data_IF_072262953035
#
_entry.id   IF_072262953035
#
_cell.length_a   1.000
_cell.length_b   1.000
_cell.length_c   1.000
_cell.angle_alpha   90.00
_cell.angle_beta   90.00
_cell.angle_gamma   90.00
#
_symmetry.space_group_name_H-M   'P 1'
#
loop_
_entity.id
_entity.type
_entity.pdbx_description
1 polymer ?
#
# COMPACT_ATOMS: atom_id res chain seq x y z
N UNK A 1 -8.06 -10.22 -2.87
CA UNK A 1 -9.41 -9.35 -3.12
C UNK A 1 -9.20 -9.71 -4.68
N UNK A 2 -8.86 -8.40 -4.63
CA UNK A 2 -8.56 -7.52 -6.28
C UNK A 2 -8.39 -8.57 -7.50
N UNK A 3 -7.15 -9.47 -6.72
CA UNK A 3 -6.85 -10.82 -7.94
C UNK A 3 -7.80 -11.42 -8.91
N UNK A 4 -8.83 -12.12 -7.43
CA UNK A 4 -10.13 -13.08 -8.24
C UNK A 4 -11.15 -12.09 -8.86
N UNK A 5 -11.13 -10.57 -8.38
CA UNK A 5 -12.00 -9.51 -9.01
C UNK A 5 -11.76 -9.84 -11.00
N UNK A 6 -10.23 -9.35 -10.72
CA UNK A 6 -9.84 -9.89 -12.46
C UNK A 6 -10.32 -10.87 -13.04
N UNK A 7 -10.30 -12.11 -12.63
CA UNK A 7 -11.04 -13.53 -12.89
C UNK A 7 -12.06 -13.36 -13.25
N UNK A 8 -12.94 -12.47 -12.28
CA UNK A 8 -14.10 -12.90 -12.57
C UNK A 8 -15.13 -11.92 -13.28
N UNK A 9 -14.36 -10.35 -13.73
CA UNK A 9 -14.34 -9.57 -14.43
C UNK A 9 -14.32 -10.53 -15.76
N UNK A 10 -13.12 -10.75 -16.14
CA UNK A 10 -13.07 -11.55 -17.09
C UNK A 10 -13.61 -12.68 -17.70
N UNK A 11 -14.22 -13.49 -16.67
CA UNK A 11 -14.83 -14.82 -17.04
C UNK A 11 -16.50 -14.10 -17.40
N UNK A 12 -16.79 -13.69 -16.29
CA UNK A 12 -17.85 -12.80 -17.02
C UNK A 12 -18.53 -11.98 -18.03
N UNK A 13 -17.54 -11.15 -18.38
CA UNK A 13 -17.47 -10.14 -19.45
C UNK A 13 -16.27 -9.85 -20.20
N UNK A 14 -15.79 -10.77 -20.62
CA UNK A 14 -14.26 -10.87 -21.21
C UNK A 14 -13.30 -9.85 -20.83
N UNK A 15 -13.36 -9.14 -20.44
CA UNK A 15 -12.17 -7.84 -19.94
C UNK A 15 -10.95 -8.54 -19.50
N UNK A 16 -10.11 -7.83 -20.61
CA UNK A 16 -8.73 -8.95 -20.18
C UNK A 16 -7.37 -7.74 -20.03
N UNK A 17 -7.87 -6.07 -19.67
CA UNK A 17 -7.15 -5.29 -19.94
C UNK A 17 -7.30 -4.33 -18.70
N UNK A 18 -6.42 -4.85 -17.43
CA UNK A 18 -6.37 -3.84 -16.40
C UNK A 18 -5.05 -3.51 -16.08
N UNK A 19 -5.44 -2.16 -15.21
CA UNK A 19 -4.20 -1.75 -14.34
C UNK A 19 -4.45 -1.82 -12.84
N UNK A 20 -3.09 -2.26 -12.11
CA UNK A 20 -3.77 -1.86 -10.72
C UNK A 20 -2.59 -1.05 -10.96
N UNK A 21 -2.81 0.25 -9.69
CA UNK A 21 -2.39 1.38 -9.28
C UNK A 21 -2.17 1.54 -7.90
N UNK A 22 -1.07 1.42 -7.13
CA UNK A 22 -0.75 1.23 -6.00
C UNK A 22 0.46 2.41 -5.38
N UNK A 23 -0.13 2.99 -4.13
CA UNK A 23 0.79 4.26 -3.72
C UNK A 23 2.44 4.01 -3.31
N UNK A 24 2.95 3.27 -3.50
CA UNK A 24 4.18 2.75 -3.03
C UNK A 24 4.87 1.82 -3.91
N UNK A 25 6.52 1.59 -3.85
CA UNK A 25 7.37 1.05 -4.36
C UNK A 25 6.85 -0.81 -3.48
N UNK A 26 7.02 -0.60 -2.44
CA UNK A 26 6.78 -1.76 -1.91
C UNK A 26 5.95 -2.88 -1.87
N UNK A 27 4.39 -1.68 -1.87
CA UNK A 27 2.95 -2.53 -2.32
C UNK A 27 3.26 -2.91 -3.80
N UNK A 28 4.32 -2.24 -4.53
CA UNK A 28 4.07 -2.52 -5.91
C UNK A 28 4.92 -4.01 -6.21
N UNK A 29 5.83 -3.94 -5.42
CA UNK A 29 6.59 -5.11 -5.08
C UNK A 29 5.97 -6.83 -4.87
N UNK A 30 5.79 -5.97 -3.85
CA UNK A 30 4.47 -7.43 -2.94
C UNK A 30 3.70 -7.80 -3.79
N UNK A 31 3.24 -6.84 -4.58
CA UNK A 31 2.14 -7.25 -5.75
C UNK A 31 2.65 -7.73 -6.45
N UNK A 32 3.53 -7.12 -7.17
CA UNK A 32 3.97 -8.13 -8.56
C UNK A 32 4.66 -9.87 -8.05
N UNK A 33 5.66 -9.98 -6.78
CA UNK A 33 5.69 -11.19 -6.35
C UNK A 33 4.79 -11.60 -5.86
N UNK A 34 2.87 -11.65 -5.44
CA UNK A 34 2.23 -12.34 -5.62
C UNK A 34 1.78 -12.94 -7.02
N UNK A 35 1.55 -12.11 -7.73
CA UNK A 35 1.11 -12.10 -8.99
C UNK A 35 1.94 -13.12 -9.88
N UNK A 36 2.91 -12.90 -9.50
CA UNK A 36 3.99 -13.99 -9.89
C UNK A 36 4.25 -15.29 -9.79
N UNK A 37 3.88 -15.72 -8.34
CA UNK A 37 3.73 -16.30 -7.52
C UNK A 37 3.63 -18.01 -8.51
N UNK A 38 3.89 -18.76 -8.03
CA UNK A 38 4.00 -19.93 -8.84
C UNK A 38 2.79 -20.54 -8.12
N UNK A 39 2.34 -20.55 -6.52
CA UNK A 39 1.24 -21.27 -6.28
C UNK A 39 0.05 -20.44 -6.40
N UNK A 40 0.31 -18.51 -6.03
CA UNK A 40 -0.81 -18.24 -6.61
C UNK A 40 -1.79 -18.38 -8.04
N UNK A 41 -1.22 -18.47 -9.16
CA UNK A 41 -1.07 -18.58 -10.29
C UNK A 41 -2.26 -19.73 -10.36
N UNK A 42 -1.43 -21.30 -10.12
CA UNK A 42 -2.13 -22.33 -10.17
C UNK A 42 -3.42 -22.48 -9.20
N UNK A 43 -3.49 -21.67 -8.15
CA UNK A 43 -4.66 -21.44 -7.17
C UNK A 43 -6.02 -20.91 -7.99
N UNK A 44 -5.21 -19.90 -8.79
CA UNK A 44 -6.40 -18.86 -10.05
C UNK A 44 -6.88 -20.24 -10.96
N UNK A 45 -5.87 -20.34 -11.94
CA UNK A 45 -5.99 -21.35 -12.89
C UNK A 45 -6.66 -22.72 -12.61
N UNK A 46 -6.16 -23.30 -12.11
CA UNK A 46 -6.65 -24.64 -11.97
C UNK A 46 -7.48 -24.76 -10.56
N UNK A 47 -7.44 -24.66 -9.29
CA UNK A 47 -8.19 -24.60 -8.30
C UNK A 47 -9.19 -23.42 -8.25
N UNK A 48 -9.27 -22.70 -8.58
CA UNK A 48 -10.90 -21.73 -8.83
C UNK A 48 -10.78 -22.36 -10.20
N UNK A 49 -10.27 -22.50 -11.40
CA UNK A 49 -10.94 -23.28 -12.51
C UNK A 49 -11.27 -22.09 -13.23
N UNK A 50 -10.23 -20.69 -13.73
CA UNK A 50 -10.95 -20.28 -14.72
C UNK A 50 -9.77 -20.73 -15.81
N UNK A 51 -9.06 -21.45 -15.69
CA UNK A 51 -8.34 -21.73 -17.22
C UNK A 51 -7.52 -20.47 -17.89
N UNK A 52 -6.95 -19.22 -17.12
CA UNK A 52 -7.25 -18.61 -17.35
C UNK A 52 -5.56 -17.42 -16.44
N UNK A 53 -4.77 -17.18 -17.30
CA UNK A 53 -3.01 -16.40 -16.86
C UNK A 53 -3.15 -14.89 -16.72
N UNK A 54 -3.03 -14.88 -15.74
CA UNK A 54 -2.19 -12.80 -15.62
C UNK A 54 -1.07 -13.21 -16.01
N UNK A 55 -0.66 -11.86 -17.44
CA UNK A 55 0.62 -11.57 -17.75
C UNK A 55 0.95 -10.50 -16.84
N UNK A 56 1.15 -10.20 -16.15
CA UNK A 56 1.86 -9.04 -15.29
C UNK A 56 3.04 -8.15 -16.14
N UNK A 57 2.68 -7.11 -16.21
CA UNK A 57 3.67 -6.27 -17.09
C UNK A 57 4.20 -5.08 -16.47
N UNK A 58 5.14 -4.92 -15.74
CA UNK A 58 5.67 -3.92 -14.61
C UNK A 58 6.04 -2.48 -15.26
N UNK A 59 5.74 -1.77 -14.57
CA UNK A 59 5.76 -0.80 -15.26
C UNK A 59 7.34 0.40 -14.43
N UNK A 60 8.73 0.09 -14.97
CA UNK A 60 9.86 1.16 -14.27
C UNK A 60 10.04 2.15 -14.63
N UNK A 61 10.62 2.85 -14.17
CA UNK A 61 11.43 3.90 -14.21
C UNK A 61 13.13 3.46 -15.15
N UNK A 62 12.87 4.43 -15.85
CA UNK A 62 14.19 4.19 -17.14
C UNK A 62 15.76 3.86 -15.66
N UNK A 63 16.38 3.25 -15.56
CA UNK A 63 17.44 2.97 -14.70
C UNK A 63 18.64 4.35 -15.10
N UNK A 64 18.80 4.35 -16.14
CA UNK A 64 19.91 5.45 -16.43
C UNK A 64 19.24 6.40 -18.04
N UNK A 65 19.34 7.74 -17.96
CA UNK A 65 19.38 8.56 -19.03
C UNK A 65 19.79 7.71 -20.35
N UNK A 66 19.92 6.91 -21.30
CA UNK A 66 20.63 6.52 -22.32
C UNK A 66 20.71 7.85 -23.27
N UNK A 67 22.39 8.72 -23.69
CA UNK A 67 22.18 9.48 -24.87
C UNK A 67 22.07 8.44 -25.84
N UNK A 68 20.76 8.77 -26.78
CA UNK A 68 20.72 8.31 -28.44
C UNK A 68 19.10 8.58 -28.29
N UNK A 69 18.49 7.85 -29.22
CA UNK A 69 16.92 7.15 -29.83
C UNK A 69 16.32 7.19 -28.44
N UNK A 70 15.46 7.62 -28.46
CA UNK A 70 14.24 7.46 -26.94
C UNK A 70 13.20 5.97 -27.75
N UNK A 71 13.23 5.62 -27.19
CA UNK A 71 12.40 4.26 -27.02
C UNK A 71 11.08 4.48 -26.76
N UNK A 72 9.77 4.06 -27.11
CA UNK A 72 8.80 3.84 -26.20
C UNK A 72 8.70 2.45 -25.65
N UNK A 73 7.81 2.74 -24.36
CA UNK A 73 8.26 2.15 -23.17
C UNK A 73 7.53 0.63 -23.37
N UNK A 74 8.63 -0.40 -23.59
CA UNK A 74 8.52 -1.99 -24.33
C UNK A 74 7.15 -2.65 -23.31
N UNK A 75 7.13 -2.29 -22.11
CA UNK A 75 5.67 -2.76 -21.13
C UNK A 75 4.87 -2.35 -21.49
N UNK A 76 4.44 -1.09 -21.83
CA UNK A 76 3.25 -0.94 -22.13
C UNK A 76 3.04 -0.52 -23.39
N UNK A 77 4.08 -1.14 -24.67
CA UNK A 77 3.81 -1.79 -25.83
C UNK A 77 3.40 -2.85 -25.86
N UNK A 78 3.40 -3.79 -25.18
CA UNK A 78 2.95 -5.30 -24.86
C UNK A 78 1.69 -5.60 -24.17
N UNK A 79 1.58 -4.25 -23.50
CA UNK A 79 0.15 -4.25 -22.76
C UNK A 79 -0.82 -3.72 -23.78
N UNK A 80 -0.58 -2.93 -24.73
CA UNK A 80 -1.49 -2.39 -25.44
C UNK A 80 -1.33 -3.39 -27.11
N UNK A 81 -0.40 -3.68 -27.60
CA UNK A 81 -0.68 -4.90 -28.13
C UNK A 81 -1.07 -6.40 -28.05
N UNK A 82 -0.77 -6.73 -26.68
CA UNK A 82 -1.46 -8.20 -26.03
C UNK A 82 -3.20 -8.23 -26.76
N UNK A 83 -3.12 -9.50 -27.22
CA UNK A 83 -4.31 -9.62 -27.85
C UNK A 83 -6.09 -9.57 -27.15
N UNK A 84 -6.76 -8.46 -27.66
CA UNK A 84 -7.72 -8.97 -26.99
C UNK A 84 -8.60 -10.18 -27.43
N UNK A 85 -8.32 -10.82 -28.01
CA UNK A 85 -9.27 -12.16 -28.41
C UNK A 85 -8.41 -13.18 -28.25
N UNK A 86 -7.53 -13.20 -27.27
CA UNK A 86 -6.43 -14.12 -26.33
C UNK A 86 -7.67 -14.05 -25.10
N UNK A 87 -8.35 -15.65 -24.99
CA UNK A 87 -9.46 -15.62 -23.95
C UNK A 87 -8.87 -16.65 -22.62
N UNK A 88 -7.15 -17.07 -23.21
CA UNK A 88 -6.66 -17.46 -22.38
C UNK A 88 -5.45 -16.45 -21.29
N UNK A 89 -5.34 -15.46 -21.51
CA UNK A 89 -4.53 -14.30 -20.89
C UNK A 89 -5.21 -13.09 -20.43
N UNK A 90 -4.98 -12.49 -19.29
CA UNK A 90 -5.88 -11.58 -18.95
C UNK A 90 -3.88 -10.23 -18.68
N UNK A 91 -4.37 -8.94 -18.94
CA UNK A 91 -2.96 -8.17 -19.36
C UNK A 91 -2.84 -7.42 -17.96
N UNK A 92 -2.50 -7.52 -17.41
CA UNK A 92 -1.94 -6.67 -16.15
C UNK A 92 -0.96 -5.13 -15.89
N UNK A 93 -1.34 -4.38 -15.87
CA UNK A 93 -0.29 -3.07 -16.11
C UNK A 93 0.13 -2.91 -14.47
N UNK A 94 1.05 -2.93 -14.10
CA UNK A 94 0.96 -2.97 -12.79
C UNK A 94 2.07 -1.74 -12.66
N UNK A 95 1.54 -0.39 -11.86
CA UNK A 95 2.10 1.02 -12.05
C UNK A 95 1.65 1.49 -10.65
N UNK A 96 2.92 2.14 -10.04
CA UNK A 96 3.06 3.43 -8.97
C UNK A 96 2.75 4.68 -9.31
N UNK A 97 2.29 5.20 -8.16
CA UNK A 97 1.57 6.40 -8.47
C UNK A 97 2.93 7.35 -8.61
N UNK A 98 3.87 7.73 -8.14
CA UNK A 98 4.94 8.32 -8.63
C UNK A 98 5.27 8.43 -10.21
N UNK A 99 5.02 7.04 -10.78
CA UNK A 99 5.17 7.10 -12.25
C UNK A 99 3.67 7.44 -12.82
N UNK A 100 2.61 7.87 -12.30
CA UNK A 100 1.55 8.21 -13.20
C UNK A 100 1.90 9.82 -12.97
N UNK A 101 2.77 10.64 -12.10
CA UNK A 101 2.53 11.83 -11.94
C UNK A 101 3.95 12.31 -11.86
N UNK A 102 4.93 11.52 -12.23
CA UNK A 102 6.27 12.21 -12.48
C UNK A 102 5.85 12.70 -14.08
N UNK A 103 5.94 13.82 -14.14
CA UNK A 103 6.18 15.28 -15.63
C UNK A 103 6.73 16.10 -14.79
N UNK A 104 7.77 16.62 -15.70
CA UNK A 104 8.19 18.00 -16.23
C UNK A 104 8.35 18.54 -17.34
N UNK A 105 8.71 19.40 -17.80
CA UNK A 105 8.77 20.35 -18.91
C UNK A 105 9.51 20.81 -19.08
N UNK A 106 10.45 20.77 -20.09
CA UNK A 106 11.81 20.89 -20.70
C UNK A 106 11.46 21.76 -22.08
N UNK A 107 11.86 22.89 -22.63
CA UNK A 107 11.10 23.41 -23.81
C UNK A 107 10.25 23.51 -24.28
N UNK A 108 9.62 23.56 -23.30
CA UNK A 108 7.99 23.65 -23.50
C UNK A 108 7.40 21.65 -23.62
N UNK A 109 8.06 21.06 -23.80
CA UNK A 109 7.95 19.61 -23.62
C UNK A 109 7.75 18.45 -22.78
N UNK A 110 6.79 17.47 -22.43
CA UNK A 110 6.88 17.11 -21.57
C UNK A 110 7.93 15.87 -21.61
N UNK A 111 8.40 15.32 -20.78
CA UNK A 111 9.49 15.24 -19.99
C UNK A 111 9.31 13.40 -19.33
N UNK A 112 8.39 13.43 -18.38
CA UNK A 112 7.91 12.23 -17.92
C UNK A 112 7.32 10.72 -19.05
N UNK A 113 7.98 10.20 -18.36
CA UNK A 113 7.71 8.32 -19.42
C UNK A 113 6.87 8.28 -19.42
N UNK A 114 5.44 8.50 -19.23
CA UNK A 114 3.67 8.16 -19.96
C UNK A 114 3.37 9.88 -20.82
N UNK A 115 4.04 10.94 -20.20
CA UNK A 115 3.66 11.41 -20.59
C UNK A 115 3.86 12.39 -21.79
N UNK A 116 5.42 12.32 -22.26
CA UNK A 116 5.90 12.58 -23.63
C UNK A 116 5.63 11.69 -24.51
N UNK A 117 5.48 12.42 -25.98
CA UNK A 117 5.05 12.30 -27.08
C UNK A 117 5.59 12.47 -28.32
N UNK A 118 7.51 12.42 -28.30
CA UNK A 118 8.50 12.33 -29.01
C UNK A 118 9.66 10.96 -28.99
N UNK A 119 8.87 10.17 -28.76
CA UNK A 119 9.67 9.06 -29.00
C UNK A 119 9.28 8.45 -30.39
N UNK A 120 10.75 7.98 -30.62
CA UNK A 120 11.28 8.11 -31.99
C UNK A 120 10.35 6.72 -32.67
N UNK A 121 9.54 6.04 -32.37
CA UNK A 121 8.41 4.71 -33.09
C UNK A 121 6.99 5.02 -31.97
N UNK A 122 5.91 5.14 -33.03
CA UNK A 122 4.67 4.92 -32.38
C UNK A 122 4.33 3.37 -31.83
N UNK A 123 3.44 2.89 -31.55
CA UNK A 123 2.66 1.81 -30.95
C UNK A 123 1.31 2.09 -31.25
N UNK A 124 0.90 1.65 -32.25
CA UNK A 124 -0.67 1.52 -32.90
C UNK A 124 -1.04 2.86 -33.16
N UNK A 125 -0.70 4.04 -33.26
CA UNK A 125 -0.57 4.78 -33.97
C UNK A 125 -0.08 5.77 -33.11
N UNK A 126 0.05 5.57 -32.33
CA UNK A 126 0.04 6.47 -30.85
C UNK A 126 1.68 6.77 -30.62
N UNK A 127 2.32 7.82 -30.03
CA UNK A 127 3.32 8.40 -29.87
C UNK A 127 3.46 8.77 -28.37
N UNK A 128 2.16 9.03 -28.08
CA UNK A 128 2.23 9.28 -25.98
C UNK A 128 1.67 8.06 -25.51
N UNK A 129 2.40 7.37 -24.42
CA UNK A 129 2.00 6.21 -23.93
C UNK A 129 0.96 6.69 -23.13
N UNK A 130 0.30 7.40 -22.78
CA UNK A 130 -0.80 8.01 -22.04
C UNK A 130 -2.24 7.19 -22.98
N UNK A 131 -2.06 7.65 -24.30
CA UNK A 131 -2.86 7.83 -25.23
C UNK A 131 -2.90 6.38 -25.99
N UNK A 132 -1.99 5.77 -25.89
CA UNK A 132 -2.12 4.13 -26.14
C UNK A 132 -2.59 3.51 -24.97
N UNK A 133 -2.33 3.77 -24.04
CA UNK A 133 -3.34 2.91 -22.78
C UNK A 133 -4.60 3.25 -23.12
N UNK A 134 -5.10 4.88 -22.99
CA UNK A 134 -6.39 4.73 -23.25
C UNK A 134 -7.08 4.42 -24.31
N UNK A 135 -6.84 3.86 -25.19
CA UNK A 135 -7.04 3.22 -26.28
C UNK A 135 -7.61 1.93 -25.81
N UNK A 136 -7.25 1.39 -25.27
CA UNK A 136 -7.48 -0.31 -24.62
C UNK A 136 -8.87 0.02 -23.84
N UNK A 137 -9.08 1.14 -23.27
CA UNK A 137 -10.07 1.30 -22.09
C UNK A 137 -9.92 0.27 -21.58
N UNK A 138 -8.85 0.62 -20.56
CA UNK A 138 -8.32 -0.39 -19.29
C UNK A 138 -9.72 -0.41 -18.20
N UNK A 139 -9.77 -1.75 -17.16
CA UNK A 139 -10.45 -1.42 -15.80
C UNK A 139 -9.49 -0.92 -14.96
N UNK A 140 -9.37 -0.19 -14.10
CA UNK A 140 -7.95 0.55 -13.18
C UNK A 140 -8.78 -0.08 -12.16
N UNK A 141 -7.61 -0.75 -11.32
CA UNK A 141 -7.80 -1.18 -9.74
C UNK A 141 -7.25 0.28 -8.90
N UNK A 142 -7.80 0.68 -8.17
CA UNK A 142 -6.64 1.32 -7.08
C UNK A 142 -6.66 0.48 -5.86
N UNK A 143 -5.28 0.49 -5.50
CA UNK A 143 -5.28 -0.07 -4.20
C UNK A 143 -4.69 0.68 -3.17
N UNK A 144 -4.91 0.57 -1.74
CA UNK A 144 -4.90 1.23 -0.54
C UNK A 144 -5.86 3.04 -1.23
N UNK A 145 -6.61 3.46 -1.52
CA UNK A 145 -7.60 4.83 -2.05
C UNK A 145 -7.47 5.66 -1.23
N UNK A 146 -7.07 5.58 0.24
CA UNK A 146 -6.77 6.88 1.12
C UNK A 146 -5.32 7.47 0.44
N UNK A 147 -4.71 7.26 -0.56
CA UNK A 147 -3.50 7.86 -1.22
C UNK A 147 -3.67 7.99 -2.67
N UNK A 148 -5.19 7.62 -3.10
CA UNK A 148 -5.56 8.38 -4.53
C UNK A 148 -6.59 9.48 -4.17
N UNK A 149 -7.05 10.10 -3.17
CA UNK A 149 -8.14 10.97 -3.03
C UNK A 149 -8.57 11.97 -4.70
N UNK A 150 -9.32 11.95 -4.83
CA UNK A 150 -10.06 12.37 -6.43
C UNK A 150 -9.84 13.40 -6.38
N UNK A 151 -9.24 14.70 -5.81
CA UNK A 151 -8.89 15.79 -5.50
C UNK A 151 -7.50 16.04 -5.87
N UNK A 152 -6.69 14.86 -5.40
CA UNK A 152 -4.99 14.73 -5.67
C UNK A 152 -5.13 14.10 -7.32
N UNK A 153 -4.04 15.02 -7.24
CA UNK A 153 -2.73 14.49 -9.13
C UNK A 153 -2.97 13.55 -9.53
N UNK A 154 -2.61 12.21 -8.99
CA UNK A 154 -2.52 11.02 -9.02
C UNK A 154 -4.06 10.38 -9.68
N UNK A 155 -5.44 10.69 -8.78
CA UNK A 155 -6.70 10.28 -9.53
C UNK A 155 -6.94 10.86 -10.65
N UNK A 156 -6.54 12.33 -11.05
CA UNK A 156 -6.92 12.93 -11.96
C UNK A 156 -6.42 12.15 -13.29
N UNK A 157 -5.14 12.14 -13.00
CA UNK A 157 -3.98 11.73 -14.10
C UNK A 157 -4.77 10.24 -14.69
N UNK A 158 -4.96 9.01 -13.72
CA UNK A 158 -5.94 7.87 -13.66
C UNK A 158 -7.42 8.37 -14.56
N UNK A 159 -7.95 9.04 -14.17
CA UNK A 159 -9.66 9.44 -14.87
C UNK A 159 -9.46 9.95 -15.75
N UNK A 160 -8.47 11.17 -16.38
CA UNK A 160 -8.71 12.36 -17.43
C UNK A 160 -7.34 11.59 -18.30
N UNK A 161 -6.05 10.81 -17.85
CA UNK A 161 -5.17 11.00 -19.12
C UNK A 161 -5.33 9.47 -19.49
N UNK A 162 -5.89 7.97 -18.37
CA UNK A 162 -6.10 6.65 -19.39
C UNK A 162 -7.40 6.62 -19.21
N UNK A 163 -8.01 6.77 -19.06
CA UNK A 163 -9.42 7.18 -19.30
C UNK A 163 -10.26 5.91 -19.54
N UNK A 164 -10.07 5.02 -17.87
CA UNK A 164 -10.70 3.96 -18.36
C UNK A 164 -12.28 3.50 -18.73
N UNK A 165 -12.54 2.60 -18.45
CA UNK A 165 -14.04 2.13 -18.10
C UNK A 165 -14.61 2.16 -16.74
N UNK A 166 -14.06 1.86 -15.87
CA UNK A 166 -14.77 1.67 -14.69
C UNK A 166 -12.60 1.80 -13.75
N UNK A 167 -13.54 2.26 -12.53
CA UNK A 167 -12.15 2.04 -11.64
C UNK A 167 -12.97 1.64 -10.46
N UNK A 168 -11.97 0.66 -9.69
CA UNK A 168 -12.76 0.19 -8.70
C UNK A 168 -11.64 0.42 -7.06
N UNK A 169 -11.64 0.46 -6.23
CA UNK A 169 -11.12 0.99 -5.44
C UNK A 169 -11.21 0.15 -4.18
N UNK A 170 -9.55 -0.95 -4.00
CA UNK A 170 -10.01 -1.77 -3.14
C UNK A 170 -9.11 -0.98 -1.74
N UNK A 171 -9.50 -1.06 -0.50
CA UNK A 171 -9.01 -0.68 0.81
C UNK A 171 -9.51 -0.82 1.98
N UNK A 172 -9.41 -0.37 3.70
CA UNK A 172 -9.41 -0.64 4.28
C UNK A 172 -10.61 1.02 4.85
N UNK A 173 -9.68 1.76 4.09
CA UNK A 173 -9.83 2.94 4.89
C UNK A 173 -9.97 4.06 3.52
N UNK A 174 -10.89 5.08 3.54
CA UNK A 174 -11.09 6.02 1.98
C UNK A 174 -10.95 7.12 2.86
N UNK A 175 -10.50 8.06 1.87
CA UNK A 175 -10.47 9.73 2.35
C UNK A 175 -11.66 10.08 2.43
N UNK A 176 -11.19 11.40 3.18
CA UNK A 176 -12.89 12.57 3.70
C UNK A 176 -12.58 13.18 2.51
N UNK A 177 -13.62 14.14 2.06
CA UNK A 177 -14.11 14.97 1.63
C UNK A 177 -15.10 15.92 2.18
N UNK A 178 -14.72 17.36 2.07
CA UNK A 178 -15.48 18.11 3.24
C UNK A 178 -16.44 19.27 1.94
N UNK A 179 -17.36 18.88 1.84
CA UNK A 179 -17.91 19.78 0.61
C UNK A 179 -18.85 21.14 1.44
N UNK A 180 -19.24 21.68 0.60
CA UNK A 180 -19.98 23.19 1.64
C UNK A 180 -19.10 23.99 2.06
N UNK A 181 -19.33 25.51 2.60
CA UNK A 181 -18.92 26.60 3.20
C UNK A 181 -19.34 26.87 4.22
N UNK A 182 -18.40 27.62 5.52
CA UNK A 182 -19.02 27.98 6.45
C UNK A 182 -20.10 26.59 7.47
N UNK A 183 -21.08 27.15 8.14
CA UNK A 183 -21.79 25.89 9.12
C UNK A 183 -22.41 24.80 8.25
N UNK A 184 -22.35 24.94 6.87
CA UNK A 184 -23.07 23.63 5.99
C UNK A 184 -21.49 22.84 5.62
N UNK A 185 -20.65 22.89 5.88
CA UNK A 185 -19.47 21.86 5.73
C UNK A 185 -19.90 20.35 6.07
N UNK A 186 -20.06 19.49 4.94
CA UNK A 186 -20.57 18.27 5.59
C UNK A 186 -19.05 17.66 4.84
N UNK A 187 -18.93 16.61 5.73
CA UNK A 187 -17.64 15.44 5.86
C UNK A 187 -18.37 14.11 5.23
N UNK A 188 -17.97 13.54 3.75
CA UNK A 188 -18.19 12.46 3.68
C UNK A 188 -17.14 11.47 3.08
N UNK A 189 -17.57 10.30 3.28
CA UNK A 189 -16.33 9.63 2.44
C UNK A 189 -16.20 9.65 1.14
N UNK A 190 -15.02 9.64 0.55
CA UNK A 190 -14.36 9.43 -0.87
C UNK A 190 -15.11 8.52 -1.78
N UNK A 191 -15.99 7.74 -1.40
CA UNK A 191 -16.40 6.70 -2.56
C UNK A 191 -17.68 7.13 -2.93
N UNK A 192 -18.47 6.59 -4.46
CA UNK A 192 -19.53 7.01 -5.09
C UNK A 192 -20.34 5.90 -4.57
N UNK A 193 -19.90 4.33 -4.98
CA UNK A 193 -20.78 3.45 -5.12
C UNK A 193 -20.06 2.28 -4.70
N UNK A 194 -20.37 2.24 -3.22
CA UNK A 194 -19.86 1.49 -2.20
C UNK A 194 -20.81 -0.25 -2.28
N UNK A 195 -19.65 -1.18 -2.98
CA UNK A 195 -19.89 -2.48 -3.38
C UNK A 195 -19.99 -3.12 -2.16
N UNK A 196 -19.50 -3.34 -1.34
CA UNK A 196 -19.09 -4.23 -0.66
C UNK A 196 -18.27 -3.46 0.77
N UNK A 197 -18.72 -3.64 1.90
CA UNK A 197 -18.45 -3.74 2.87
C UNK A 197 -18.20 -4.69 4.14
N UNK A 198 -17.02 -4.83 4.03
CA UNK A 198 -16.68 -6.16 4.92
C UNK A 198 -15.65 -5.07 6.39
N UNK A 199 -16.38 -4.55 7.10
CA UNK A 199 -15.88 -4.07 8.62
C UNK A 199 -15.48 -5.09 9.71
N UNK A 200 -14.69 -4.49 10.54
CA UNK A 200 -13.90 -5.22 11.41
C UNK A 200 -14.88 -6.31 12.42
N UNK A 201 -16.06 -5.18 12.51
CA UNK A 201 -17.17 -6.52 13.28
C UNK A 201 -17.51 -7.72 12.46
N UNK A 202 -17.99 -7.21 11.34
CA UNK A 202 -18.36 -8.33 10.26
C UNK A 202 -17.22 -9.51 10.35
N UNK A 203 -16.14 -8.74 10.19
CA UNK A 203 -14.56 -9.84 9.94
C UNK A 203 -14.87 -11.05 10.89
N UNK A 204 -14.91 -10.21 12.07
CA UNK A 204 -14.24 -10.99 13.39
C UNK A 204 -15.53 -11.89 13.37
N UNK A 205 -16.60 -11.60 13.09
CA UNK A 205 -18.19 -12.49 13.07
C UNK A 205 -18.10 -13.32 12.43
N UNK A 206 -17.75 -13.60 11.27
CA UNK A 206 -17.15 -14.43 10.11
C UNK A 206 -15.96 -15.15 10.25
N UNK A 207 -15.17 -14.99 11.43
CA UNK A 207 -14.11 -15.66 11.52
C UNK A 207 -13.23 -15.70 10.96
N UNK A 208 -12.81 -14.12 10.00
CA UNK A 208 -11.78 -13.84 8.67
C UNK A 208 -10.55 -13.52 9.83
N UNK A 209 -11.00 -12.75 10.70
CA UNK A 209 -9.39 -12.08 11.50
C UNK A 209 -9.81 -12.56 12.56
N UNK A 210 -8.38 -12.48 13.05
CA UNK A 210 -7.83 -13.00 14.76
C UNK A 210 -8.79 -12.09 15.70
N UNK A 211 -9.19 -12.90 16.83
CA UNK A 211 -9.65 -12.20 17.66
C UNK A 211 -8.95 -11.20 18.54
N UNK A 212 -9.02 -10.22 19.43
CA UNK A 212 -8.28 -9.14 19.90
C UNK A 212 -8.66 -9.90 21.75
N UNK A 213 -7.63 -10.47 22.12
CA UNK A 213 -7.69 -10.86 23.54
C UNK A 213 -7.04 -9.64 24.34
N UNK A 214 -7.90 -9.01 25.05
CA UNK A 214 -7.39 -7.65 26.18
C UNK A 214 -6.97 -8.34 27.45
N UNK A 215 -5.86 -8.87 27.35
CA UNK A 215 -5.57 -9.06 28.78
C UNK A 215 -5.86 -7.71 29.68
N UNK A 216 -6.57 -8.27 30.27
CA UNK A 216 -6.43 -7.14 31.70
C UNK A 216 -5.02 -7.91 32.68
N UNK A 217 -3.67 -7.03 32.77
CA UNK A 217 -3.20 -7.25 33.63
C UNK A 217 -3.68 -6.00 34.49
N UNK A 218 -4.33 -6.76 35.78
CA UNK A 218 -4.25 -5.86 37.16
C UNK A 218 -2.66 -5.89 37.76
N UNK A 219 -2.19 -5.04 38.07
CA UNK A 219 -0.94 -4.79 38.50
C UNK A 219 -1.50 -5.07 39.91
N UNK A 220 -0.53 -6.16 40.79
CA UNK A 220 -1.05 -7.01 41.53
C UNK A 220 -0.68 -6.40 42.58
N UNK A 221 -0.45 -5.00 42.75
CA UNK A 221 -0.86 -3.94 43.56
C UNK A 221 -0.99 -2.59 42.79
N UNK A 222 -2.09 -1.88 42.82
CA UNK A 222 -2.64 -0.69 42.69
C UNK A 222 -2.01 0.41 43.99
N UNK A 223 -1.16 -0.24 44.82
CA UNK A 223 -1.25 0.51 45.69
C UNK A 223 0.46 1.31 46.41
N UNK A 224 1.15 0.50 46.03
CA UNK A 224 2.41 1.34 46.71
C UNK A 224 3.80 1.41 45.78
N UNK A 225 3.98 0.79 44.52
CA UNK A 225 4.92 0.93 43.76
C UNK A 225 5.03 1.63 42.45
N UNK A 226 6.16 2.82 42.46
CA UNK A 226 6.22 3.38 41.07
C UNK A 226 7.79 3.28 40.54
N UNK A 227 7.63 3.18 39.49
CA UNK A 227 8.86 3.03 38.60
C UNK A 227 8.90 3.73 37.63
N UNK A 228 10.19 5.01 37.13
CA UNK A 228 9.68 5.82 36.31
C UNK A 228 11.32 6.14 35.79
N UNK A 229 11.09 5.93 34.00
CA UNK A 229 12.73 6.00 33.41
C UNK A 229 12.86 7.90 33.92
N UNK A 230 14.19 8.62 34.46
CA UNK A 230 14.29 9.42 34.35
C UNK A 230 15.51 10.18 33.63
N UNK A 231 16.47 8.99 32.97
CA UNK A 231 17.14 9.29 31.79
C UNK A 231 17.17 8.25 30.87
N UNK A 232 18.04 7.99 29.78
CA UNK A 232 18.55 7.32 29.20
C UNK A 232 20.35 8.09 28.85
N UNK A 233 21.31 7.35 29.16
CA UNK A 233 22.53 7.73 28.80
C UNK A 233 23.17 6.73 27.72
N UNK A 234 23.51 7.43 26.34
CA UNK A 234 24.01 7.62 25.39
C UNK A 234 24.22 5.62 24.82
N UNK A 235 23.12 5.23 25.04
CA UNK A 235 22.06 4.11 24.80
C UNK A 235 23.38 2.57 25.65
N UNK A 236 23.60 3.41 26.72
CA UNK A 236 24.63 1.91 27.50
C UNK A 236 23.93 2.11 28.54
N UNK A 237 23.13 2.73 29.39
CA UNK A 237 22.53 2.70 31.14
C UNK A 237 20.95 3.74 31.04
N UNK A 238 20.18 2.73 31.98
CA UNK A 238 18.80 3.36 32.12
C UNK A 238 18.97 3.78 33.35
N UNK A 239 18.47 5.28 33.83
CA UNK A 239 18.54 5.58 35.12
C UNK A 239 16.75 5.61 35.48
N UNK A 240 16.14 4.40 36.84
CA UNK A 240 15.04 4.26 36.90
C UNK A 240 14.92 4.97 38.43
N UNK A 241 13.91 6.06 38.55
CA UNK A 241 13.43 6.45 40.03
C UNK A 241 12.35 5.02 40.42
N UNK A 242 12.79 4.84 41.64
CA UNK A 242 11.37 3.83 42.08
C UNK A 242 11.04 4.53 43.46
N UNK A 243 9.57 5.00 43.64
CA UNK A 243 9.02 4.99 45.05
C UNK A 243 8.22 3.91 45.15
N UNK A 244 8.37 3.27 46.75
CA UNK A 244 7.35 2.80 47.34
C UNK A 244 6.92 3.51 48.30
N UNK A 245 5.44 3.57 48.84
CA UNK A 245 4.57 4.08 49.80
C UNK A 245 5.15 4.07 50.99
N UNK A 246 5.33 5.41 51.24
CA UNK A 246 6.18 5.70 52.62
C UNK A 246 7.66 5.45 52.80
N UNK A 247 8.37 5.20 51.54
CA UNK A 247 9.93 4.91 51.65
C UNK A 247 10.23 6.38 50.97
N UNK A 248 11.37 6.12 50.90
CA UNK A 248 12.52 7.34 50.25
C UNK A 248 12.70 6.80 48.85
N UNK A 249 12.59 7.47 47.71
CA UNK A 249 12.72 7.46 46.53
C UNK A 249 14.05 7.09 46.56
N UNK A 250 14.66 5.91 45.52
CA UNK A 250 15.88 5.22 45.52
C UNK A 250 15.85 5.69 43.94
N UNK A 251 16.70 5.23 43.35
CA UNK A 251 17.70 5.66 42.31
C UNK A 251 18.49 4.63 41.53
N UNK A 252 18.05 3.79 40.60
CA UNK A 252 18.78 2.88 40.23
C UNK A 252 19.45 3.00 38.68
N UNK A 253 20.47 2.74 38.50
CA UNK A 253 21.14 2.66 37.15
C UNK A 253 20.84 0.74 36.38
N UNK A 254 20.34 0.94 35.24
CA UNK A 254 20.74 -0.67 34.97
C UNK A 254 21.04 -0.54 33.34
N UNK A 255 21.48 -1.40 32.92
CA UNK A 255 22.13 -1.89 31.48
C UNK A 255 21.41 -2.82 30.56
N UNK A 256 21.50 -3.14 29.14
CA UNK A 256 20.88 -3.98 28.68
C UNK A 256 21.49 -5.44 28.97
N UNK A 257 20.37 -6.24 29.51
CA UNK A 257 20.98 -7.67 30.16
C UNK A 257 20.43 -8.13 31.61
N UNK A 258 20.02 -6.48 32.15
CA UNK A 258 20.01 -6.73 33.38
C UNK A 258 18.40 -6.69 34.13
N UNK A 259 17.91 -7.33 34.23
CA UNK A 259 16.47 -7.82 35.61
C UNK A 259 16.04 -6.78 36.14
N UNK A 260 14.93 -6.52 35.92
CA UNK A 260 14.13 -5.39 36.40
C UNK A 260 13.83 -5.53 38.20
N UNK A 261 14.08 -6.49 38.33
CA UNK A 261 13.78 -7.85 39.58
C UNK A 261 14.91 -7.10 40.77
N UNK A 262 16.41 -6.11 40.44
CA UNK A 262 17.22 -6.08 40.63
C UNK A 262 16.74 -4.37 41.43
N UNK A 263 15.32 -3.20 41.01
CA UNK A 263 14.97 -2.55 41.44
C UNK A 263 13.71 -3.07 42.61
N UNK A 264 12.94 -4.19 42.45
CA UNK A 264 11.70 -4.81 43.05
C UNK A 264 11.13 -6.18 42.93
N UNK A 265 11.42 -6.82 43.49
CA UNK A 265 10.23 -8.54 43.34
C UNK A 265 9.16 -8.45 42.62
N UNK A 266 8.29 -7.19 42.10
CA UNK A 266 7.10 -7.41 41.48
C UNK A 266 7.50 -6.82 39.89
N UNK A 267 8.17 -7.08 39.94
CA UNK A 267 9.08 -6.93 38.44
C UNK A 267 10.18 -7.87 38.16
N UNK A 268 9.34 -9.12 38.76
CA UNK A 268 10.54 -10.20 38.37
C UNK A 268 10.07 -10.76 36.93
N UNK A 269 11.41 -11.46 35.78
CA UNK A 269 10.99 -12.07 34.52
C UNK A 269 11.08 -10.85 33.62
N UNK A 270 10.88 -9.34 33.83
CA UNK A 270 11.16 -8.47 33.05
C UNK A 270 12.65 -8.17 32.64
N UNK A 271 13.18 -7.95 31.74
CA UNK A 271 14.64 -7.69 31.47
C UNK A 271 14.62 -6.80 30.15
N UNK A 272 15.98 -5.99 30.59
CA UNK A 272 15.93 -4.89 29.19
C UNK A 272 16.68 -5.89 28.21
N UNK A 273 15.99 -5.70 27.26
CA UNK A 273 16.30 -6.00 26.01
C UNK A 273 17.33 -5.32 25.51
N UNK A 274 16.93 -3.87 25.12
CA UNK A 274 17.45 -2.74 24.32
C UNK A 274 17.58 -1.71 25.05
N UNK A 275 18.17 -0.55 24.97
CA UNK A 275 18.20 0.18 25.39
C UNK A 275 18.74 1.20 23.96
N UNK A 276 17.45 2.23 23.15
CA UNK A 276 17.52 3.34 22.11
C UNK A 276 17.67 4.30 22.95
N UNK A 277 18.00 5.27 21.95
CA UNK A 277 18.17 6.99 22.06
C UNK A 277 17.23 7.95 23.27
N UNK A 278 15.68 7.14 22.74
CA UNK A 278 14.79 7.27 23.85
C UNK A 278 13.87 6.58 23.94
N UNK A 279 14.02 5.39 23.91
CA UNK A 279 13.28 4.23 23.93
C UNK A 279 14.07 3.22 24.93
N UNK A 280 13.07 2.05 25.80
CA UNK A 280 13.75 0.96 26.19
C UNK A 280 12.44 -0.09 26.40
N UNK A 281 13.18 -1.15 25.65
CA UNK A 281 13.06 -2.62 25.23
C UNK A 281 12.96 -3.15 26.46
N UNK A 282 12.03 -4.30 26.64
CA UNK A 282 11.75 -5.20 28.03
C UNK A 282 11.40 -6.52 27.05
#
# INVERSE_FOLDING_TARGET
>A
VYTKTIFELHKKYGFNKFIIAVPSLAIKAGTEQFLNEPYARRHFTDGCGYGTEIETLVLEAPKKKKKGRLYFPSVVRDFVKGSNQNTKKIYVLLVNMQLLTSNSKRNGRDTGLLWRDDYDYDVEGFYRPFDAIASTKPIVIIDEPHRFSRDQKAFKVIHDEIKPQAIIRFGATFPQITTGRGRNKITVKDYQNLLYDLNACAAFNQGLIKGVIKEHFEPVSKKDEKVKITSIHSKEAVHFQYKKKDESTKMFTLKTGDALSIISDAFEGITISAIGKTSVEF
#
